data_IF_544428145208
#
_entry.id   IF_544428145208
#
_cell.length_a   1.000
_cell.length_b   1.000
_cell.length_c   1.000
_cell.angle_alpha   90.00
_cell.angle_beta   90.00
_cell.angle_gamma   90.00
#
_symmetry.space_group_name_H-M   'P 1'
#
loop_
_entity.id
_entity.type
_entity.pdbx_description
1 polymer ?
#
# COMPACT_ATOMS: atom_id res chain seq x y z
N UNK A 1 -33.17 8.51 6.60
CA UNK A 1 -32.57 7.59 5.81
C UNK A 1 -32.95 6.17 6.00
N UNK A 2 -32.96 4.99 5.72
CA UNK A 2 -33.76 3.53 5.96
C UNK A 2 -32.66 2.89 6.21
N UNK A 3 -31.25 3.63 5.77
CA UNK A 3 -29.68 2.92 5.91
C UNK A 3 -28.46 3.38 6.96
N UNK A 4 -28.66 3.44 7.60
CA UNK A 4 -27.07 3.45 8.57
C UNK A 4 -26.29 4.30 7.73
N UNK A 5 -25.51 5.59 7.59
CA UNK A 5 -24.65 6.66 7.33
C UNK A 5 -23.86 6.82 7.72
N UNK A 6 -22.28 6.87 7.34
CA UNK A 6 -21.14 7.68 7.95
C UNK A 6 -21.15 8.97 7.92
N UNK A 7 -21.61 9.62 6.79
CA UNK A 7 -21.33 11.28 6.40
C UNK A 7 -22.25 10.72 5.46
N UNK A 8 -21.56 12.09 4.36
CA UNK A 8 -22.01 13.02 3.32
C UNK A 8 -21.26 13.42 2.19
N UNK A 9 -21.53 13.20 1.13
CA UNK A 9 -20.18 13.63 -0.17
C UNK A 9 -21.07 14.61 -0.94
N UNK A 10 -20.06 15.86 -0.58
CA UNK A 10 -20.18 16.81 -1.88
C UNK A 10 -19.77 17.04 -2.75
N UNK A 11 -20.64 16.86 -3.98
CA UNK A 11 -19.72 16.38 -5.30
C UNK A 11 -20.06 18.12 -5.76
N UNK A 12 -18.90 18.85 -6.70
CA UNK A 12 -19.41 20.02 -7.86
C UNK A 12 -20.24 19.93 -8.73
N UNK A 13 -21.43 20.06 -9.17
CA UNK A 13 -22.56 19.38 -10.17
C UNK A 13 -22.30 19.52 -11.34
N UNK A 14 -21.43 20.85 -11.71
CA UNK A 14 -20.88 21.39 -13.04
C UNK A 14 -20.22 20.10 -13.51
N UNK A 15 -19.91 19.69 -14.44
CA UNK A 15 -19.23 18.14 -15.30
C UNK A 15 -17.67 19.12 -15.33
N UNK A 16 -18.18 20.36 -16.24
CA UNK A 16 -16.87 21.16 -16.82
C UNK A 16 -16.02 21.77 -15.45
N UNK A 17 -16.66 21.78 -14.77
CA UNK A 17 -15.85 22.63 -13.26
C UNK A 17 -15.42 20.91 -12.91
N UNK A 18 -16.09 19.84 -12.60
CA UNK A 18 -15.11 18.78 -11.70
C UNK A 18 -13.94 18.83 -13.22
N UNK A 19 -14.03 18.75 -14.30
CA UNK A 19 -12.96 18.30 -15.11
C UNK A 19 -11.49 19.40 -15.26
N UNK A 20 -11.84 21.09 -15.10
CA UNK A 20 -11.02 22.09 -14.14
C UNK A 20 -10.44 21.81 -13.33
N UNK A 21 -11.17 21.21 -12.21
CA UNK A 21 -10.06 20.76 -10.75
C UNK A 21 -9.40 19.18 -10.27
N UNK A 22 -10.07 18.55 -11.61
CA UNK A 22 -9.43 17.25 -11.83
C UNK A 22 -9.23 16.34 -10.69
N UNK A 23 -8.16 15.52 -10.30
CA UNK A 23 -7.92 14.75 -9.38
C UNK A 23 -6.54 14.74 -8.79
N UNK A 24 -6.52 14.35 -7.50
CA UNK A 24 -5.00 13.62 -7.15
C UNK A 24 -5.06 11.98 -7.57
N UNK A 25 -3.83 11.66 -7.19
CA UNK A 25 -3.66 10.35 -7.37
C UNK A 25 -4.59 8.94 -6.36
N UNK A 26 -5.27 9.81 -5.82
CA UNK A 26 -6.04 9.21 -4.76
C UNK A 26 -7.53 9.67 -4.83
N UNK A 27 -7.62 10.85 -4.70
CA UNK A 27 -9.02 11.86 -4.27
C UNK A 27 -9.83 12.66 -5.18
N UNK A 28 -10.70 12.89 -6.15
CA UNK A 28 -11.27 13.63 -6.68
C UNK A 28 -11.08 15.09 -6.13
N UNK A 29 -10.65 16.28 -6.37
CA UNK A 29 -10.50 17.79 -5.99
C UNK A 29 -11.53 18.48 -6.32
N UNK A 30 -12.59 17.94 -6.77
CA UNK A 30 -14.29 18.42 -6.50
C UNK A 30 -15.21 17.95 -5.88
N UNK A 31 -14.82 16.69 -5.33
CA UNK A 31 -15.90 16.15 -3.46
C UNK A 31 -15.37 16.38 -2.69
N UNK A 32 -15.81 16.79 -1.51
CA UNK A 32 -15.45 16.74 -0.24
C UNK A 32 -16.15 16.04 0.28
N UNK A 33 -15.89 14.94 1.56
CA UNK A 33 -16.69 14.76 2.58
C UNK A 33 -16.83 14.57 3.73
N UNK A 34 -17.95 14.96 4.07
CA UNK A 34 -18.11 15.38 5.45
C UNK A 34 -18.79 14.19 6.49
N UNK A 35 -17.70 14.09 7.37
CA UNK A 35 -18.10 12.30 8.14
C UNK A 35 -18.68 13.19 9.12
N UNK A 36 -19.60 12.37 9.81
CA UNK A 36 -20.39 12.68 11.01
C UNK A 36 -19.42 12.53 12.32
N UNK A 37 -19.96 13.14 13.33
CA UNK A 37 -18.99 12.45 14.83
C UNK A 37 -19.32 11.15 14.81
N UNK A 38 -18.39 10.44 15.01
CA UNK A 38 -18.16 8.80 15.20
C UNK A 38 -18.38 8.73 16.70
N UNK A 39 -19.35 7.99 17.21
CA UNK A 39 -19.84 7.37 18.09
C UNK A 39 -18.48 7.11 19.42
N UNK A 40 -18.74 7.36 20.33
CA UNK A 40 -18.18 7.01 21.57
C UNK A 40 -17.93 6.40 22.57
N UNK A 41 -17.52 5.41 23.14
CA UNK A 41 -17.94 4.43 24.51
C UNK A 41 -16.88 4.42 25.43
N UNK A 42 -17.39 4.66 26.46
CA UNK A 42 -16.64 4.72 27.87
C UNK A 42 -15.97 3.14 28.36
N UNK A 43 -14.80 2.89 28.24
CA UNK A 43 -14.35 1.88 28.82
C UNK A 43 -13.05 1.87 29.89
N UNK A 44 -12.73 1.14 30.04
CA UNK A 44 -11.86 0.53 30.78
C UNK A 44 -10.39 0.04 30.61
N UNK A 45 -9.21 1.00 30.73
CA UNK A 45 -7.80 0.16 30.03
C UNK A 45 -6.85 -0.69 30.94
N UNK A 46 -7.16 -1.61 30.82
CA UNK A 46 -7.15 -2.94 31.40
C UNK A 46 -5.14 -2.86 31.73
N UNK A 47 -4.72 -2.51 30.05
CA UNK A 47 -2.99 -2.63 29.89
C UNK A 47 -2.79 -1.92 28.68
N UNK A 48 -1.48 -1.36 28.38
CA UNK A 48 -0.89 -1.01 26.96
C UNK A 48 0.11 -2.37 26.49
N UNK A 49 -0.08 -2.55 25.47
CA UNK A 49 0.49 -3.61 24.74
C UNK A 49 1.63 -2.69 23.85
N UNK A 50 2.70 -3.23 23.29
CA UNK A 50 3.51 -2.13 22.28
C UNK A 50 3.95 -3.24 21.18
N UNK A 51 3.19 -3.25 20.02
CA UNK A 51 3.36 -3.65 18.99
C UNK A 51 4.78 -3.12 17.65
N UNK A 52 5.38 -3.76 17.71
CA UNK A 52 6.42 -3.89 16.38
C UNK A 52 5.86 -4.39 14.87
N UNK A 53 5.67 -3.06 14.14
CA UNK A 53 5.54 -3.10 12.27
C UNK A 53 6.20 -3.68 11.94
N UNK A 54 6.23 -3.65 10.66
CA UNK A 54 7.13 -4.05 9.39
C UNK A 54 8.15 -3.22 9.41
N UNK A 55 8.29 -2.11 9.17
CA UNK A 55 8.89 -0.76 9.34
C UNK A 55 9.94 -0.38 10.66
N UNK A 56 9.48 -1.60 11.83
CA UNK A 56 10.28 -0.83 13.24
C UNK A 56 9.50 0.03 13.87
N UNK A 57 8.53 0.40 13.46
CA UNK A 57 7.72 1.14 13.98
C UNK A 57 6.78 0.71 15.58
N UNK A 58 7.20 1.35 16.57
CA UNK A 58 6.20 1.01 17.78
C UNK A 58 5.09 1.31 17.79
N UNK A 59 3.92 0.93 17.73
CA UNK A 59 2.54 1.25 18.22
C UNK A 59 2.06 0.45 19.55
N UNK A 60 1.85 1.48 20.25
CA UNK A 60 1.07 1.46 21.51
C UNK A 60 -0.49 0.95 21.24
N UNK A 61 -0.80 0.22 21.82
CA UNK A 61 -2.54 -0.39 21.75
C UNK A 61 -2.83 -0.48 23.16
N UNK A 62 -3.96 -0.12 23.57
CA UNK A 62 -4.83 -0.22 24.41
C UNK A 62 -5.51 -1.76 24.26
N UNK A 63 -5.48 -2.43 25.81
CA UNK A 63 -6.05 -3.35 25.64
C UNK A 63 -7.61 -3.28 26.51
N UNK A 64 -8.45 -3.25 26.42
CA UNK A 64 -9.80 -2.76 26.84
C UNK A 64 -10.46 -3.79 27.66
N UNK A 65 -11.57 -3.43 28.73
CA UNK A 65 -12.58 -4.03 28.97
C UNK A 65 -13.08 -3.92 27.32
N UNK A 66 -13.93 -4.94 27.02
CA UNK A 66 -14.90 -5.27 25.80
C UNK A 66 -15.78 -4.44 25.97
N UNK A 67 -16.24 -3.44 25.00
CA UNK A 67 -17.43 -2.88 24.89
C UNK A 67 -17.83 -2.36 23.48
N UNK A 68 -19.33 -2.57 23.31
CA UNK A 68 -19.92 -2.62 22.25
C UNK A 68 -19.78 -1.07 21.91
N UNK A 69 -19.38 -0.85 20.22
CA UNK A 69 -18.94 0.51 19.41
C UNK A 69 -19.44 0.48 18.12
N UNK A 70 -20.65 0.91 17.43
CA UNK A 70 -20.95 0.39 16.31
C UNK A 70 -21.48 -0.47 15.73
N UNK A 71 -22.04 -1.17 16.40
CA UNK A 71 -22.44 -3.01 16.61
C UNK A 71 -21.30 -3.84 17.03
N UNK A 72 -20.14 -3.46 16.91
CA UNK A 72 -19.31 -4.69 16.97
C UNK A 72 -18.20 -4.53 18.59
N UNK A 73 -17.97 -5.61 19.41
CA UNK A 73 -17.24 -5.68 20.25
C UNK A 73 -16.10 -5.30 20.18
N UNK A 74 -15.30 -4.15 20.56
CA UNK A 74 -14.06 -3.60 20.66
C UNK A 74 -13.31 -4.14 22.42
N UNK A 75 -12.27 -4.62 21.53
CA UNK A 75 -11.65 -4.87 23.16
C UNK A 75 -9.92 -4.27 22.90
N UNK A 76 -9.70 -3.84 21.77
CA UNK A 76 -8.29 -3.23 21.30
C UNK A 76 -8.43 -1.74 21.07
N UNK A 77 -7.42 -1.03 20.91
CA UNK A 77 -7.50 0.07 20.60
C UNK A 77 -6.08 1.10 20.78
N UNK A 78 -5.91 1.57 18.97
CA UNK A 78 -4.81 2.23 19.27
C UNK A 78 -4.37 3.75 19.78
N UNK A 79 -3.23 3.91 20.43
CA UNK A 79 -2.81 5.19 21.22
C UNK A 79 -2.00 5.58 19.89
N UNK A 80 -1.58 5.09 18.86
CA UNK A 80 -1.23 5.84 17.67
C UNK A 80 0.58 6.30 18.11
N UNK A 81 0.91 6.85 19.23
CA UNK A 81 2.15 6.93 19.41
C UNK A 81 2.67 7.45 20.99
N UNK A 82 3.76 7.62 21.30
CA UNK A 82 3.90 8.36 22.60
C UNK A 82 3.56 9.90 23.19
N UNK A 83 3.31 10.16 21.94
CA UNK A 83 2.90 12.25 21.81
C UNK A 83 1.93 12.00 21.98
N UNK A 84 0.61 10.93 21.51
CA UNK A 84 -1.07 11.21 21.94
C UNK A 84 -0.89 10.27 23.22
N UNK A 85 -0.07 9.41 23.64
CA UNK A 85 -0.31 9.25 24.95
C UNK A 85 -0.11 10.52 26.36
N UNK A 86 0.76 10.99 26.29
CA UNK A 86 0.96 11.62 27.01
C UNK A 86 0.53 13.24 26.66
N UNK A 87 -0.08 13.46 25.29
CA UNK A 87 -0.88 14.69 25.38
C UNK A 87 -2.76 14.19 25.87
N UNK A 88 -2.97 13.02 25.97
CA UNK A 88 -3.96 12.26 26.60
C UNK A 88 -3.72 12.14 27.98
N UNK A 89 -2.64 12.13 28.69
CA UNK A 89 -2.35 12.07 29.99
C UNK A 89 -2.81 10.45 30.38
N UNK A 90 -2.38 9.49 29.77
CA UNK A 90 -3.05 7.69 30.13
C UNK A 90 -2.42 7.34 31.41
N UNK A 91 -3.10 7.03 32.03
CA UNK A 91 -2.38 6.36 33.26
C UNK A 91 -3.17 5.10 33.23
N UNK A 92 -2.20 3.93 33.99
CA UNK A 92 -3.25 2.56 34.52
C UNK A 92 -4.35 2.41 34.73
N UNK A 93 -5.03 1.56 34.33
CA UNK A 93 -6.43 1.74 34.55
C UNK A 93 -7.53 2.75 34.75
N UNK A 94 -6.91 4.21 33.58
CA UNK A 94 -8.02 4.77 33.59
C UNK A 94 -9.30 4.47 32.85
N UNK A 95 -9.98 5.11 32.87
CA UNK A 95 -12.03 4.78 31.85
C UNK A 95 -11.34 5.56 30.79
N UNK A 96 -11.40 5.66 29.54
CA UNK A 96 -10.75 6.26 28.30
C UNK A 96 -12.40 5.93 27.19
N UNK A 97 -12.16 7.19 26.52
CA UNK A 97 -13.30 7.06 25.39
C UNK A 97 -12.90 5.91 23.92
N UNK A 98 -13.50 5.76 23.34
CA UNK A 98 -12.74 4.51 22.63
C UNK A 98 -13.68 5.37 21.68
N UNK A 99 -13.38 5.36 20.34
CA UNK A 99 -13.60 5.89 18.66
C UNK A 99 -13.15 4.94 17.49
N UNK A 100 -14.26 4.58 16.52
CA UNK A 100 -13.83 4.17 15.70
C UNK A 100 -13.82 5.26 14.68
N UNK A 101 -12.65 5.61 14.40
CA UNK A 101 -11.80 6.14 13.17
C UNK A 101 -12.37 5.65 11.89
N UNK A 102 -13.77 6.08 10.52
CA UNK A 102 -13.78 5.59 9.87
C UNK A 102 -14.43 4.09 9.84
N UNK A 103 -15.45 3.73 10.84
CA UNK A 103 -15.83 2.52 11.41
C UNK A 103 -14.88 1.42 11.19
N UNK A 104 -13.88 1.70 11.02
CA UNK A 104 -12.93 0.35 11.29
C UNK A 104 -11.86 -0.29 12.47
N UNK A 105 -11.02 1.31 12.43
CA UNK A 105 -10.00 1.12 13.62
C UNK A 105 -10.13 2.32 15.04
N UNK A 106 -10.23 1.27 15.79
CA UNK A 106 -10.78 1.71 17.57
C UNK A 106 -9.21 2.69 17.09
N UNK A 107 -10.10 3.80 17.71
CA UNK A 107 -8.49 4.58 18.84
C UNK A 107 -9.05 5.65 20.31
N UNK A 108 -8.04 5.41 20.95
CA UNK A 108 -8.16 6.27 22.25
C UNK A 108 -8.32 7.73 21.78
N UNK A 109 -9.20 8.84 22.48
CA UNK A 109 -9.55 9.82 22.09
C UNK A 109 -9.86 10.58 23.36
N UNK A 110 -9.36 10.07 24.41
CA UNK A 110 -9.89 10.90 25.60
C UNK A 110 -10.15 10.42 26.70
N UNK A 111 -10.15 10.72 27.94
CA UNK A 111 -9.79 9.91 29.14
C UNK A 111 -11.01 10.50 30.42
N UNK A 112 -11.33 9.63 30.93
CA UNK A 112 -12.86 10.40 31.79
C UNK A 112 -11.71 10.34 33.40
N UNK A 113 -11.25 11.66 33.58
CA UNK A 113 -10.80 11.95 34.86
C UNK A 113 -11.29 12.22 36.05
N UNK A 114 -13.19 11.66 36.01
CA UNK A 114 -13.35 12.03 37.09
C UNK A 114 -13.77 10.61 37.66
N UNK A 115 -13.25 9.68 37.29
CA UNK A 115 -12.89 8.13 37.21
C UNK A 115 -11.68 7.49 37.51
N UNK A 116 -10.76 8.58 37.49
CA UNK A 116 -9.19 8.19 37.54
C UNK A 116 -8.74 7.81 39.47
N UNK A 117 -8.21 6.80 39.27
CA UNK A 117 -7.98 6.21 40.60
C UNK A 117 -6.98 7.67 41.30
N UNK A 118 -7.47 7.52 42.33
CA UNK A 118 -6.14 8.35 43.51
C UNK A 118 -4.66 7.82 43.31
N UNK A 119 -3.72 8.31 42.83
CA UNK A 119 -2.11 7.81 42.87
C UNK A 119 -1.73 6.82 41.98
N UNK A 120 -2.68 6.66 40.90
CA UNK A 120 -2.48 6.34 39.38
C UNK A 120 -0.78 6.91 38.65
N UNK A 121 -0.05 5.85 38.14
CA UNK A 121 1.30 6.37 37.30
C UNK A 121 0.97 6.65 36.15
N UNK A 122 1.10 7.78 35.29
CA UNK A 122 1.69 7.82 34.08
C UNK A 122 1.55 6.78 33.06
N UNK A 123 1.33 6.29 31.97
CA UNK A 123 2.04 5.67 31.16
C UNK A 123 3.29 5.31 30.91
N UNK A 124 4.15 4.89 30.60
CA UNK A 124 5.43 5.02 30.68
C UNK A 124 6.06 4.14 29.23
N UNK A 125 6.14 5.10 28.02
CA UNK A 125 6.65 4.23 26.58
C UNK A 125 8.16 3.68 26.78
N UNK A 126 7.82 2.48 25.73
CA UNK A 126 8.98 1.26 26.04
C UNK A 126 10.47 2.18 25.37
N UNK A 127 11.21 2.15 25.94
CA UNK A 127 12.95 2.54 25.61
C UNK A 127 13.36 1.49 24.55
N UNK A 128 13.06 -0.08 25.06
CA UNK A 128 13.76 -1.14 23.38
C UNK A 128 12.36 -1.43 23.72
N UNK A 129 12.68 -2.07 21.82
CA UNK A 129 11.74 -3.18 21.17
C UNK A 129 11.05 -4.13 22.37
N UNK A 130 9.90 -4.56 22.19
CA UNK A 130 9.18 -5.59 23.15
C UNK A 130 9.69 -7.36 22.45
N UNK A 131 10.33 -7.26 21.23
CA UNK A 131 10.39 -8.38 20.48
C UNK A 131 12.21 -8.70 20.52
N UNK A 132 12.52 -7.70 20.29
CA UNK A 132 14.58 -8.22 20.22
C UNK A 132 15.25 -7.44 21.52
N UNK A 133 14.20 -6.43 22.07
CA UNK A 133 15.12 -5.78 23.27
C UNK A 133 16.28 -4.57 22.60
N UNK A 134 16.21 -4.20 21.11
CA UNK A 134 16.90 -3.56 20.53
C UNK A 134 17.10 -1.78 21.23
N UNK A 135 17.46 -1.29 21.56
CA UNK A 135 16.95 0.19 22.10
C UNK A 135 16.30 0.90 20.78
N UNK A 136 15.23 1.72 21.41
CA UNK A 136 14.58 2.73 20.19
C UNK A 136 15.20 3.82 20.03
N UNK A 137 15.02 4.09 18.46
CA UNK A 137 15.43 5.30 17.77
C UNK A 137 14.67 6.34 17.50
N UNK A 138 14.30 7.43 17.65
CA UNK A 138 12.76 8.23 17.08
C UNK A 138 13.92 9.50 16.66
N UNK A 139 13.85 9.65 15.21
CA UNK A 139 14.21 10.68 14.31
C UNK A 139 13.58 11.87 15.02
N UNK A 140 14.69 12.95 14.64
CA UNK A 140 14.02 14.73 14.75
C UNK A 140 12.81 14.65 13.64
N UNK A 141 11.84 15.61 14.58
CA UNK A 141 10.85 15.78 13.92
C UNK A 141 9.98 14.86 13.33
N UNK A 142 9.86 13.48 14.28
CA UNK A 142 9.53 11.96 13.46
C UNK A 142 8.71 12.11 15.24
N UNK A 143 7.03 12.05 14.84
CA UNK A 143 6.43 11.28 15.93
C UNK A 143 6.47 9.27 16.52
N UNK A 144 7.22 8.76 15.53
CA UNK A 144 7.60 7.47 15.78
C UNK A 144 8.67 6.87 16.59
N UNK A 145 8.65 6.02 17.48
CA UNK A 145 9.79 5.44 17.88
C UNK A 145 9.96 4.21 16.94
N UNK A 146 11.22 3.89 16.78
CA UNK A 146 11.44 2.73 15.50
C UNK A 146 12.48 1.92 16.12
N UNK A 147 12.31 0.70 16.06
CA UNK A 147 13.78 -0.60 15.90
C UNK A 147 14.55 -0.42 15.02
N UNK A 148 15.86 -0.32 15.44
CA UNK A 148 16.35 -0.32 14.49
C UNK A 148 17.18 -1.45 13.52
N UNK A 149 16.70 -2.59 14.21
CA UNK A 149 16.73 -3.79 14.43
C UNK A 149 16.37 -4.37 13.13
N UNK A 150 17.01 -3.81 12.14
CA UNK A 150 15.75 -4.16 10.41
C UNK A 150 15.95 -5.92 10.46
N UNK A 151 17.05 -6.26 10.51
CA UNK A 151 17.30 -7.83 9.97
C UNK A 151 17.39 -8.79 10.83
N UNK A 152 17.31 -8.24 12.36
CA UNK A 152 17.69 -9.43 13.35
C UNK A 152 16.09 -9.30 14.06
N UNK A 153 15.15 -8.09 13.85
CA UNK A 153 13.50 -8.11 14.28
C UNK A 153 12.63 -8.91 13.54
N UNK A 154 12.02 -10.11 14.23
CA UNK A 154 11.38 -10.68 13.94
C UNK A 154 9.51 -9.97 12.93
N UNK A 155 9.26 -9.34 13.88
CA UNK A 155 8.42 -8.69 13.38
C UNK A 155 8.51 -7.33 12.02
N UNK A 156 9.54 -7.42 11.99
CA UNK A 156 10.28 -6.65 10.85
C UNK A 156 10.29 -7.62 9.71
N UNK A 157 10.92 -8.76 9.68
CA UNK A 157 11.59 -9.68 8.98
C UNK A 157 10.05 -10.19 8.60
N UNK A 158 9.23 -11.01 9.29
CA UNK A 158 7.84 -11.56 8.21
C UNK A 158 7.04 -10.58 7.86
N UNK A 159 6.78 -9.12 8.38
CA UNK A 159 5.89 -8.39 7.89
C UNK A 159 6.41 -7.81 6.17
N UNK A 160 7.90 -8.29 6.22
CA UNK A 160 8.18 -7.67 5.00
C UNK A 160 8.00 -8.89 4.07
N UNK A 161 8.33 -9.86 4.50
CA UNK A 161 8.03 -11.63 3.53
C UNK A 161 6.45 -10.92 3.16
N UNK A 162 5.37 -11.18 4.36
CA UNK A 162 4.11 -11.04 4.25
C UNK A 162 3.96 -9.67 3.22
N UNK A 163 4.66 -8.80 3.08
CA UNK A 163 4.60 -7.46 2.49
C UNK A 163 4.77 -7.78 0.53
N UNK A 164 5.93 -8.50 0.58
CA UNK A 164 6.25 -8.79 -0.80
C UNK A 164 5.62 -10.13 -1.38
N UNK A 165 4.70 -10.98 -0.79
CA UNK A 165 4.00 -11.83 -1.57
C UNK A 165 2.73 -11.03 -1.60
N UNK A 166 2.24 -9.83 -1.25
CA UNK A 166 0.94 -9.52 -1.11
C UNK A 166 0.38 -9.43 -2.39
N UNK A 167 -0.53 -9.03 -2.59
CA UNK A 167 -1.61 -8.98 -3.75
C UNK A 167 -1.25 -8.54 -5.16
N UNK A 168 -0.78 -6.69 -4.30
CA UNK A 168 -0.37 -5.50 -5.12
C UNK A 168 1.13 -5.36 -5.52
N UNK A 169 2.16 -6.98 -5.12
CA UNK A 169 3.18 -6.69 -4.77
C UNK A 169 3.64 -7.68 -5.86
N UNK A 170 3.94 -9.00 -5.51
CA UNK A 170 4.63 -10.33 -5.66
C UNK A 170 3.50 -11.42 -6.02
N UNK A 171 2.44 -11.07 -5.55
CA UNK A 171 1.11 -11.68 -5.70
C UNK A 171 1.45 -13.10 -5.36
N UNK A 172 2.16 -13.46 -4.64
CA UNK A 172 2.03 -14.85 -3.98
C UNK A 172 1.15 -15.14 -3.17
N UNK A 173 0.28 -16.31 -3.39
CA UNK A 173 -1.18 -16.68 -2.91
C UNK A 173 -0.09 -17.93 -1.81
N UNK A 174 -0.78 -17.99 -0.61
CA UNK A 174 -0.55 -19.23 0.43
C UNK A 174 0.52 -18.96 1.59
N UNK A 175 0.87 -17.57 1.67
CA UNK A 175 2.08 -16.99 2.47
C UNK A 175 1.07 -15.71 2.83
N UNK A 176 0.46 -15.88 4.09
CA UNK A 176 -0.56 -14.65 4.90
C UNK A 176 0.69 -15.17 6.26
N UNK A 177 0.18 -13.88 7.18
CA UNK A 177 1.15 -13.45 8.33
C UNK A 177 1.67 -14.97 9.25
N UNK A 178 0.49 -15.80 9.04
CA UNK A 178 0.49 -16.98 9.95
C UNK A 178 1.66 -18.15 8.93
N UNK A 179 2.05 -18.51 7.86
CA UNK A 179 2.58 -19.14 6.94
C UNK A 179 3.76 -18.11 7.24
N UNK A 180 4.20 -16.96 7.07
CA UNK A 180 5.53 -16.22 6.69
C UNK A 180 6.50 -16.44 8.49
N UNK A 181 5.29 -16.23 9.44
CA UNK A 181 5.97 -16.64 10.58
C UNK A 181 6.22 -18.29 10.50
N UNK A 182 5.69 -19.00 10.65
CA UNK A 182 6.14 -20.66 10.46
C UNK A 182 7.28 -20.68 9.58
N UNK A 183 7.70 -20.00 8.43
CA UNK A 183 8.47 -20.31 7.20
C UNK A 183 9.89 -19.47 8.18
N UNK A 184 9.83 -18.52 8.72
CA UNK A 184 10.46 -17.93 9.46
C UNK A 184 11.38 -18.90 10.72
N UNK A 185 10.27 -19.14 11.50
CA UNK A 185 10.72 -20.23 12.73
C UNK A 185 11.31 -21.38 12.61
N UNK A 186 11.02 -21.88 11.82
CA UNK A 186 12.14 -22.91 10.83
C UNK A 186 12.98 -22.69 10.37
N UNK A 187 13.06 -21.49 9.86
CA UNK A 187 14.44 -21.12 9.22
C UNK A 187 14.88 -21.50 7.82
N UNK A 188 13.79 -21.36 7.36
CA UNK A 188 13.57 -21.30 5.75
C UNK A 188 13.97 -20.24 5.01
N UNK A 189 13.08 -18.78 5.81
CA UNK A 189 12.89 -17.56 5.34
C UNK A 189 12.96 -16.68 6.21
N UNK A 190 14.29 -16.30 5.88
CA UNK A 190 15.01 -15.23 6.57
C UNK A 190 15.03 -13.64 5.96
N UNK A 191 14.72 -13.88 4.66
CA UNK A 191 14.80 -12.52 3.62
C UNK A 191 13.85 -12.68 2.45
N UNK A 192 13.19 -11.88 1.66
CA UNK A 192 12.66 -12.25 0.35
C UNK A 192 12.78 -12.91 -0.58
N UNK A 193 14.13 -12.82 -0.64
CA UNK A 193 14.52 -13.78 -1.47
C UNK A 193 14.87 -15.33 -1.23
N UNK A 194 14.81 -15.63 -0.31
CA UNK A 194 14.94 -17.24 0.32
C UNK A 194 13.47 -17.56 -0.13
N UNK A 195 12.22 -16.98 -0.25
CA UNK A 195 11.20 -17.38 -0.82
C UNK A 195 11.32 -18.22 -2.27
N UNK A 196 12.11 -17.65 -3.42
CA UNK A 196 12.41 -18.53 -4.37
C UNK A 196 13.63 -19.73 -4.41
N UNK A 197 13.78 -20.08 -3.01
CA UNK A 197 14.26 -20.91 -2.69
C UNK A 197 13.68 -22.47 -2.14
N UNK A 198 12.02 -22.14 -2.10
CA UNK A 198 11.18 -22.89 -1.25
C UNK A 198 11.17 -23.81 -2.34
N UNK A 199 10.77 -25.32 -1.87
CA UNK A 199 10.64 -26.71 -2.68
C UNK A 199 9.47 -27.29 -1.87
N UNK A 200 9.31 -28.24 -2.64
CA UNK A 200 7.14 -29.30 -1.76
C UNK A 200 8.68 -29.73 -0.68
N UNK A 201 9.73 -30.12 -0.63
CA UNK A 201 10.36 -30.86 0.41
C UNK A 201 10.14 -29.70 1.39
N UNK A 202 10.52 -28.70 1.16
CA UNK A 202 10.76 -28.08 2.20
C UNK A 202 9.59 -27.28 2.85
N UNK A 203 8.55 -26.86 1.85
CA UNK A 203 7.39 -26.93 2.37
C UNK A 203 6.14 -27.44 3.31
N UNK A 204 6.99 -29.13 3.03
CA UNK A 204 5.90 -29.93 3.83
C UNK A 204 6.79 -30.24 5.28
N UNK A 205 7.88 -29.20 5.93
CA UNK A 205 8.11 -29.28 7.21
C UNK A 205 7.70 -28.34 7.72
N UNK A 206 6.34 -27.73 7.13
CA UNK A 206 6.25 -26.39 7.85
C UNK A 206 4.26 -26.99 8.21
N UNK A 207 4.57 -26.84 9.76
CA UNK A 207 3.59 -27.93 10.55
C UNK A 207 2.23 -27.27 10.02
N UNK A 208 1.64 -26.54 8.96
CA UNK A 208 -0.16 -26.17 8.18
C UNK A 208 0.32 -26.07 7.03
N UNK A 209 1.48 -26.44 6.36
CA UNK A 209 1.41 -26.41 4.85
C UNK A 209 1.01 -27.53 4.28
N UNK A 210 -0.43 -28.16 3.93
CA UNK A 210 -1.00 -29.12 3.66
C UNK A 210 -0.32 -28.79 1.77
N UNK A 211 -0.54 -30.19 0.99
CA UNK A 211 -0.36 -30.13 -0.03
C UNK A 211 -0.79 -29.50 -0.90
N UNK A 212 -1.58 -29.06 -1.34
CA UNK A 212 -2.75 -28.08 -1.36
C UNK A 212 -2.40 -26.54 -1.58
N UNK A 213 -1.57 -26.20 -0.42
CA UNK A 213 -1.54 -25.08 -0.42
C UNK A 213 0.46 -24.78 -0.60
N UNK A 214 1.18 -25.75 -0.26
CA UNK A 214 2.54 -25.92 -1.14
C UNK A 214 2.21 -25.75 -2.50
N UNK A 215 1.50 -26.49 -3.34
CA UNK A 215 1.66 -26.31 -4.51
C UNK A 215 1.02 -24.84 -5.23
N UNK A 216 -0.13 -24.32 -3.94
CA UNK A 216 -0.01 -23.04 -4.67
C UNK A 216 0.83 -22.04 -4.18
N UNK A 217 1.48 -22.19 -3.46
CA UNK A 217 2.57 -21.09 -2.95
C UNK A 217 3.76 -21.10 -4.13
N UNK A 218 4.09 -22.72 -4.62
CA UNK A 218 4.74 -23.09 -5.46
C UNK A 218 4.09 -21.94 -6.67
N UNK A 219 3.34 -22.27 -7.19
CA UNK A 219 2.50 -21.69 -8.68
C UNK A 219 2.57 -20.31 -8.44
N UNK A 220 2.59 -19.59 -7.57
CA UNK A 220 2.77 -18.35 -6.97
C UNK A 220 3.64 -17.65 -7.45
N UNK A 221 5.17 -18.24 -6.66
CA UNK A 221 6.46 -18.09 -6.73
C UNK A 221 6.83 -17.90 -8.14
N UNK A 222 6.22 -19.24 -9.08
CA UNK A 222 6.84 -18.99 -10.34
C UNK A 222 5.94 -17.85 -11.37
N UNK A 223 4.78 -17.57 -11.19
CA UNK A 223 3.76 -16.48 -11.75
C UNK A 223 4.62 -15.40 -11.07
N UNK A 224 5.05 -14.82 -10.01
CA UNK A 224 5.87 -14.25 -9.84
C UNK A 224 6.37 -13.37 -10.09
N UNK A 225 7.53 -14.10 -11.21
CA UNK A 225 8.39 -13.80 -12.30
C UNK A 225 8.14 -13.02 -13.41
N UNK A 226 6.88 -13.23 -13.22
CA UNK A 226 6.19 -12.25 -14.69
C UNK A 226 5.52 -10.43 -14.11
N UNK A 227 5.79 -10.85 -12.78
CA UNK A 227 5.26 -9.01 -12.31
C UNK A 227 5.66 -8.14 -12.84
N UNK A 228 5.58 -7.01 -13.25
CA UNK A 228 6.02 -5.90 -14.05
C UNK A 228 6.91 -4.90 -12.65
N UNK A 229 8.47 -4.90 -13.18
CA UNK A 229 8.83 -4.29 -12.53
C UNK A 229 9.06 -3.15 -11.06
N UNK A 230 7.99 -2.08 -11.56
CA UNK A 230 7.33 -1.38 -10.68
C UNK A 230 6.76 -1.88 -9.47
N UNK A 231 6.25 -2.73 -9.72
CA UNK A 231 5.70 -3.99 -8.51
C UNK A 231 6.75 -4.67 -7.79
N UNK A 232 7.97 -5.06 -8.18
CA UNK A 232 9.06 -5.53 -7.82
C UNK A 232 9.68 -4.35 -6.95
N UNK A 233 9.66 -3.03 -7.18
CA UNK A 233 10.33 -1.81 -6.55
C UNK A 233 9.48 -1.71 -5.32
N UNK A 234 8.10 -2.01 -5.63
CA UNK A 234 7.22 -1.69 -4.07
C UNK A 234 6.93 -2.99 -3.69
N UNK A 235 7.41 -4.08 -3.80
CA UNK A 235 7.50 -5.14 -2.74
C UNK A 235 8.80 -5.50 -1.90
N UNK A 236 9.85 -4.26 -2.29
CA UNK A 236 11.19 -4.31 -1.53
C UNK A 236 11.06 -3.46 -0.45
N UNK A 237 9.72 -3.11 -0.04
CA UNK A 237 9.73 -2.28 1.25
C UNK A 237 11.08 -1.26 1.43
N UNK A 238 10.94 -0.41 0.28
CA UNK A 238 11.58 1.09 0.67
C UNK A 238 10.94 1.97 1.94
N UNK A 239 12.07 2.31 2.82
CA UNK A 239 11.07 3.50 3.88
C UNK A 239 10.75 4.42 2.81
N UNK A 240 9.25 5.23 3.18
CA UNK A 240 8.79 6.01 2.42
C UNK A 240 8.55 5.78 1.00
N UNK A 241 8.87 5.08 0.32
CA UNK A 241 8.41 4.21 -0.83
C UNK A 241 6.76 3.59 -0.67
N UNK A 242 5.97 4.56 -1.76
CA UNK A 242 4.65 3.88 -1.66
C UNK A 242 4.51 3.10 -3.30
N UNK A 243 3.46 2.49 -3.47
CA UNK A 243 3.01 2.07 -5.05
C UNK A 243 3.18 3.00 -5.62
N UNK A 244 3.14 3.84 -5.46
CA UNK A 244 2.97 5.67 -7.10
C UNK A 244 4.31 5.56 -6.95
N UNK A 245 4.62 5.68 -5.66
CA UNK A 245 6.31 6.21 -5.82
C UNK A 245 6.83 5.01 -6.18
N UNK A 246 6.91 3.99 -6.39
CA UNK A 246 7.58 2.62 -6.72
C UNK A 246 7.51 2.75 -8.41
N UNK A 247 6.44 3.21 -8.86
CA UNK A 247 5.90 3.17 -10.33
C UNK A 247 6.31 4.46 -10.67
N UNK A 248 6.70 5.74 -10.43
CA UNK A 248 7.39 6.42 -10.85
C UNK A 248 8.85 6.17 -10.74
N UNK A 249 9.58 5.89 -9.82
CA UNK A 249 11.32 5.51 -9.69
C UNK A 249 11.33 4.38 -10.97
N UNK A 250 10.25 3.34 -10.67
CA UNK A 250 11.17 2.09 -12.26
C UNK A 250 10.73 2.73 -13.40
N UNK A 251 10.14 3.86 -13.76
CA UNK A 251 10.34 4.15 -15.17
C UNK A 251 10.54 5.28 -15.19
N UNK A 252 10.91 6.03 -14.12
CA UNK A 252 11.88 7.32 -14.56
C UNK A 252 13.29 6.26 -14.68
N UNK A 253 13.90 5.02 -13.92
CA UNK A 253 15.24 4.72 -14.16
C UNK A 253 15.24 3.71 -15.00
N UNK A 254 14.50 3.06 -15.52
CA UNK A 254 13.98 1.86 -16.33
C UNK A 254 14.62 0.09 -15.77
N UNK A 255 15.41 0.73 -14.58
CA UNK A 255 16.14 -0.78 -14.98
C UNK A 255 16.80 -0.58 -13.03
N UNK A 256 16.52 -1.77 -12.50
CA UNK A 256 17.07 -1.94 -10.91
C UNK A 256 18.32 -1.39 -10.82
N UNK A 257 18.93 -1.91 -11.78
CA UNK A 257 20.72 -1.31 -11.80
C UNK A 257 20.64 0.16 -11.77
N UNK A 258 20.58 1.21 -12.93
CA UNK A 258 20.16 2.41 -12.76
C UNK A 258 19.82 2.83 -11.46
N UNK A 259 18.27 2.91 -10.68
CA UNK A 259 18.25 3.34 -9.15
C UNK A 259 18.98 2.69 -8.52
N UNK A 260 19.70 1.79 -8.04
CA UNK A 260 20.94 1.29 -7.76
C UNK A 260 22.25 2.53 -7.44
N UNK A 261 22.14 2.74 -8.61
CA UNK A 261 23.25 3.95 -8.15
C UNK A 261 22.97 5.25 -8.29
N UNK A 262 21.67 5.71 -8.42
CA UNK A 262 20.86 6.88 -8.70
C UNK A 262 21.70 7.55 -7.38
N UNK A 263 21.68 8.74 -7.51
CA UNK A 263 22.01 9.66 -6.30
C UNK A 263 21.11 10.71 -5.89
N UNK A 264 21.33 11.30 -4.84
CA UNK A 264 19.98 11.89 -4.10
C UNK A 264 19.60 12.87 -5.34
N UNK A 265 20.29 13.65 -5.61
CA UNK A 265 19.92 14.93 -6.53
C UNK A 265 19.56 14.29 -7.88
N UNK A 266 19.85 13.14 -8.96
CA UNK A 266 18.91 12.06 -9.73
C UNK A 266 17.39 12.05 -9.04
N UNK A 267 17.21 11.35 -8.36
CA UNK A 267 15.70 11.21 -7.09
C UNK A 267 15.18 12.28 -6.76
N UNK A 268 15.83 13.79 -6.20
CA UNK A 268 14.80 14.97 -5.73
C UNK A 268 14.46 15.49 -7.49
N UNK A 269 15.34 15.43 -8.44
CA UNK A 269 14.95 15.42 -10.07
C UNK A 269 13.47 14.94 -10.85
N UNK A 270 13.10 14.20 -9.76
CA UNK A 270 11.72 13.45 -9.68
C UNK A 270 10.59 14.21 -9.64
N UNK A 271 9.80 14.36 -10.04
CA UNK A 271 8.05 15.14 -9.35
C UNK A 271 7.71 14.16 -8.29
N UNK A 272 7.41 14.88 -6.94
CA UNK A 272 7.05 14.06 -5.83
C UNK A 272 7.85 13.44 -5.42
N UNK A 273 9.23 13.76 -5.80
CA UNK A 273 10.30 13.08 -5.00
C UNK A 273 10.77 13.87 -3.81
N UNK A 274 10.78 13.81 -2.68
CA UNK A 274 11.60 14.59 -1.79
C UNK A 274 12.56 14.29 -1.25
N UNK A 275 13.50 14.93 -0.60
CA UNK A 275 14.63 14.75 0.10
C UNK A 275 14.69 13.71 0.89
N UNK A 276 13.73 12.97 1.46
CA UNK A 276 13.60 11.92 2.70
C UNK A 276 13.58 11.33 1.75
N UNK A 277 12.48 11.21 0.69
CA UNK A 277 12.26 9.55 0.26
C UNK A 277 13.59 9.34 -0.70
N UNK A 278 14.29 10.03 -1.35
CA UNK A 278 15.46 10.28 -1.88
C UNK A 278 16.68 9.44 -1.10
N UNK A 279 16.94 10.34 -0.01
CA UNK A 279 17.83 9.53 1.28
C UNK A 279 17.17 8.44 1.37
N UNK A 280 16.00 7.70 1.69
CA UNK A 280 15.60 6.61 2.02
C UNK A 280 16.02 5.38 0.73
N UNK A 281 15.81 6.01 -0.27
CA UNK A 281 16.70 5.00 -1.59
C UNK A 281 17.83 4.17 -1.71
N UNK A 282 18.32 5.70 -1.86
CA UNK A 282 19.76 5.78 -1.47
C UNK A 282 20.75 5.00 -0.28
N UNK A 283 19.56 5.30 0.76
CA UNK A 283 20.36 4.38 2.43
C UNK A 283 19.76 3.43 1.91
N UNK A 284 18.64 2.55 1.56
CA UNK A 284 18.26 1.17 1.58
C UNK A 284 19.35 0.65 0.41
N UNK A 285 19.72 0.95 -0.86
CA UNK A 285 20.62 0.12 -2.17
C UNK A 285 22.13 0.29 -1.50
N UNK A 286 22.72 1.31 -0.40
CA UNK A 286 24.10 1.34 0.11
C UNK A 286 24.09 0.53 1.29
N UNK A 287 23.07 -0.30 1.18
CA UNK A 287 23.07 -1.37 2.09
C UNK A 287 23.57 -3.08 1.77
N UNK A 288 24.74 -3.21 2.00
CA UNK A 288 25.05 -4.72 1.31
C UNK A 288 24.09 -5.85 1.79
N UNK A 289 23.76 -6.21 2.16
CA UNK A 289 22.57 -7.26 2.44
C UNK A 289 21.47 -7.20 1.75
N UNK A 290 20.88 -5.76 1.36
CA UNK A 290 19.47 -5.38 0.33
C UNK A 290 20.49 -5.22 -1.31
N UNK A 291 21.37 -5.06 -1.58
CA UNK A 291 22.46 -5.38 -2.89
C UNK A 291 22.45 -6.79 -3.32
N UNK A 292 22.72 -7.83 -2.14
CA UNK A 292 23.03 -9.26 -2.26
C UNK A 292 21.90 -9.56 -1.95
N UNK A 293 20.53 -9.87 -1.88
CA UNK A 293 19.02 -9.54 -1.95
C UNK A 293 18.46 -9.40 -3.74
N UNK A 294 19.05 -8.30 -4.24
CA UNK A 294 18.43 -8.10 -5.10
C UNK A 294 19.49 -8.76 -6.40
N UNK A 295 20.69 -9.01 -6.25
CA UNK A 295 21.09 -10.29 -6.83
C UNK A 295 20.64 -11.87 -6.99
N UNK A 296 20.24 -11.90 -5.80
CA UNK A 296 19.63 -13.28 -5.98
C UNK A 296 18.00 -13.10 -6.20
N UNK A 297 17.51 -12.20 -6.09
CA UNK A 297 16.29 -11.75 -6.79
C UNK A 297 16.24 -12.35 -8.34
N UNK A 298 17.43 -11.12 -8.66
CA UNK A 298 17.70 -11.00 -10.23
C UNK A 298 18.09 -12.45 -10.82
N UNK A 299 18.79 -12.96 -10.00
CA UNK A 299 19.12 -15.21 -10.50
C UNK A 299 17.97 -15.92 -10.52
N UNK A 300 16.84 -15.18 -9.55
CA UNK A 300 15.49 -16.04 -9.46
C UNK A 300 15.02 -15.80 -10.99
N UNK A 301 15.48 -15.14 -11.47
CA UNK A 301 14.62 -14.43 -12.65
C UNK A 301 13.22 -13.65 -12.77
N UNK A 302 13.30 -12.73 -11.68
CA UNK A 302 12.13 -11.25 -11.15
C UNK A 302 12.83 -10.17 -12.80
N UNK A 303 11.92 -9.82 -12.92
CA UNK A 303 11.80 -8.67 -14.22
C UNK A 303 12.44 -7.63 -13.30
N UNK A 304 13.81 -7.05 -13.35
CA UNK A 304 14.62 -6.16 -13.20
C UNK A 304 14.49 -5.13 -14.06
N UNK A 305 13.90 -4.56 -14.81
CA UNK A 305 13.67 -3.64 -15.44
C UNK A 305 12.59 -3.63 -16.18
N UNK A 306 11.91 -2.34 -16.84
CA UNK A 306 10.81 -1.74 -17.35
C UNK A 306 11.14 -2.27 -18.43
N UNK A 307 10.35 -3.18 -19.73
CA UNK A 307 10.26 -3.65 -21.08
C UNK A 307 10.54 -2.54 -21.85
N UNK A 308 11.64 -3.05 -22.62
CA UNK A 308 12.17 -1.87 -23.74
C UNK A 308 11.10 -0.99 -24.55
N UNK A 309 10.15 -1.76 -24.85
CA UNK A 309 8.54 -1.23 -25.80
C UNK A 309 7.78 -0.80 -24.45
N UNK A 310 7.76 -0.78 -23.13
CA UNK A 310 7.58 0.21 -22.22
C UNK A 310 7.98 1.51 -21.71
N UNK A 311 8.83 1.75 -22.38
CA UNK A 311 9.80 3.30 -22.24
C UNK A 311 9.70 3.75 -23.34
N UNK A 312 9.33 3.27 -24.52
CA UNK A 312 9.20 4.58 -25.81
C UNK A 312 8.03 4.65 -25.89
N UNK A 313 8.54 6.41 -25.58
CA UNK A 313 7.13 7.09 -25.86
C UNK A 313 7.61 7.30 -27.41
N UNK A 314 6.18 7.02 -28.14
CA UNK A 314 6.08 7.58 -29.61
C UNK A 314 4.86 8.39 -29.53
N UNK A 315 4.58 9.05 -30.26
CA UNK A 315 3.74 10.27 -30.93
C UNK A 315 2.61 10.03 -31.68
N UNK A 316 2.85 8.37 -32.08
CA UNK A 316 1.53 7.91 -33.03
C UNK A 316 0.35 8.36 -32.38
N UNK A 317 -0.42 8.39 -31.35
CA UNK A 317 -1.07 9.11 -30.73
C UNK A 317 -1.85 10.84 -30.26
N UNK A 318 -0.47 11.18 -30.65
CA UNK A 318 -0.24 12.91 -30.42
C UNK A 318 -1.15 13.47 -30.68
N UNK A 319 -2.24 14.44 -29.60
CA UNK A 319 -2.80 14.83 -30.20
C UNK A 319 -4.52 14.22 -30.54
N UNK A 320 -4.52 12.81 -30.36
CA UNK A 320 -5.95 12.40 -30.05
C UNK A 320 -6.58 12.54 -28.89
N UNK A 321 -7.50 12.60 -28.23
CA UNK A 321 -8.45 11.91 -26.98
C UNK A 321 -9.12 11.21 -27.40
N UNK A 322 -8.75 10.18 -26.43
CA UNK A 322 -9.49 8.57 -26.84
C UNK A 322 -10.43 8.57 -25.07
N UNK A 323 -11.32 7.89 -25.67
CA UNK A 323 -12.63 7.23 -24.55
C UNK A 323 -12.16 5.86 -24.80
N UNK A 324 -11.61 5.04 -23.01
CA UNK A 324 -12.21 3.61 -23.24
C UNK A 324 -13.17 2.81 -22.72
N UNK A 325 -14.01 2.24 -22.98
CA UNK A 325 -15.14 1.54 -22.44
C UNK A 325 -14.97 -0.06 -22.50
N UNK A 326 -15.82 -0.37 -22.06
CA UNK A 326 -15.89 -2.17 -21.86
C UNK A 326 -14.89 -2.98 -21.05
N UNK A 327 -14.65 -4.15 -21.46
CA UNK A 327 -14.38 -5.01 -20.36
C UNK A 327 -12.96 -5.74 -21.94
N UNK A 328 -11.65 -5.89 -21.53
CA UNK A 328 -10.91 -5.99 -22.53
C UNK A 328 -9.93 -8.02 -22.27
N UNK A 329 -9.58 -8.22 -23.18
CA UNK A 329 -9.04 -9.78 -22.71
C UNK A 329 -7.42 -9.69 -22.52
N UNK A 330 -6.94 -9.09 -23.07
CA UNK A 330 -5.46 -8.61 -23.64
C UNK A 330 -4.72 -8.04 -22.10
N UNK A 331 -5.27 -6.98 -21.90
CA UNK A 331 -4.87 -5.63 -21.00
C UNK A 331 -5.73 -5.25 -20.12
N UNK A 332 -5.39 -4.88 -19.15
CA UNK A 332 -7.12 -4.18 -18.04
C UNK A 332 -6.85 -3.07 -18.78
N UNK A 333 -7.97 -2.40 -18.52
CA UNK A 333 -8.22 -0.61 -18.46
C UNK A 333 -7.19 0.50 -18.38
N UNK A 334 -6.82 0.02 -17.12
CA UNK A 334 -5.54 0.89 -16.56
C UNK A 334 -4.23 1.01 -17.36
N UNK A 335 -4.01 -0.49 -18.49
CA UNK A 335 -2.56 -0.96 -18.57
C UNK A 335 -2.89 0.19 -20.29
N UNK A 336 -4.17 -0.36 -21.32
CA UNK A 336 -4.56 0.66 -22.23
C UNK A 336 -4.67 2.10 -22.21
N UNK A 337 -4.87 2.95 -21.04
CA UNK A 337 -4.43 3.92 -20.49
C UNK A 337 -3.38 4.42 -20.60
N UNK A 338 -2.24 3.63 -19.95
CA UNK A 338 -1.05 3.83 -19.83
C UNK A 338 -0.42 4.10 -21.28
N UNK A 339 -1.01 2.82 -22.33
CA UNK A 339 -0.30 2.74 -23.41
C UNK A 339 -0.71 4.18 -24.38
N UNK A 340 -2.12 4.24 -24.15
CA UNK A 340 -2.08 5.73 -24.87
C UNK A 340 -1.89 6.65 -24.81
N UNK A 341 -1.18 6.78 -23.26
CA UNK A 341 -0.44 8.38 -22.64
C UNK A 341 1.08 7.72 -23.24
N UNK A 342 1.54 6.86 -23.17
CA UNK A 342 2.61 6.76 -23.58
C UNK A 342 2.89 7.00 -25.16
N UNK A 343 1.97 6.96 -26.00
CA UNK A 343 2.17 6.90 -27.23
C UNK A 343 1.52 8.33 -28.21
N UNK A 344 1.44 9.25 -26.46
CA UNK A 344 1.13 10.75 -27.08
C UNK A 344 -0.15 11.13 -26.84
N UNK A 345 -0.79 9.94 -26.62
CA UNK A 345 -2.60 10.32 -26.83
C UNK A 345 -3.42 10.90 -25.14
N UNK A 346 -4.12 11.38 -25.23
CA UNK A 346 -4.78 12.02 -24.27
C UNK A 346 -6.25 10.92 -23.70
N UNK A 347 -6.13 10.60 -22.15
CA UNK A 347 -7.12 9.66 -21.75
C UNK A 347 -8.13 10.60 -21.63
N UNK A 348 -9.40 10.01 -22.20
CA UNK A 348 -10.52 11.10 -21.26
C UNK A 348 -11.63 10.10 -21.06
N UNK A 349 -12.55 10.49 -19.51
CA UNK A 349 -13.33 9.76 -18.77
C UNK A 349 -14.82 9.84 -19.77
N UNK A 350 -14.59 10.64 -20.60
CA UNK A 350 -16.30 10.77 -21.25
C UNK A 350 -16.22 11.18 -22.61
N UNK A 351 -17.31 10.89 -23.42
CA UNK A 351 -17.11 11.21 -24.84
C UNK A 351 -17.74 12.57 -25.15
N UNK A 352 -17.51 13.60 -25.73
CA UNK A 352 -17.68 14.81 -26.31
C UNK A 352 -16.85 15.16 -27.41
N UNK A 353 -17.51 15.99 -28.58
CA UNK A 353 -17.08 16.58 -29.68
C UNK A 353 -15.50 16.90 -29.83
N UNK A 354 -14.74 16.47 -28.82
CA UNK A 354 -13.36 16.43 -29.06
C UNK A 354 -12.77 14.73 -28.70
N UNK A 355 -13.57 14.15 -28.82
CA UNK A 355 -13.18 12.73 -28.44
C UNK A 355 -12.90 12.36 -29.88
N UNK A 356 -11.81 11.75 -30.79
CA UNK A 356 -11.41 11.39 -31.51
C UNK A 356 -11.91 10.32 -32.08
N UNK A 357 -11.77 9.23 -31.18
CA UNK A 357 -12.72 8.26 -30.73
C UNK A 357 -12.67 7.20 -29.61
N UNK A 358 -13.35 6.26 -29.87
CA UNK A 358 -13.58 5.06 -28.89
C UNK A 358 -13.13 3.91 -28.96
N UNK A 359 -12.29 3.83 -27.41
CA UNK A 359 -11.39 2.30 -28.00
C UNK A 359 -12.58 1.13 -27.22
N UNK A 360 -13.55 0.64 -27.71
CA UNK A 360 -14.35 -0.27 -26.91
C UNK A 360 -13.91 -1.59 -26.74
N UNK A 361 -13.94 -2.43 -25.58
CA UNK A 361 -13.77 -3.33 -25.52
C UNK A 361 -15.21 -4.29 -25.49
N UNK A 362 -15.20 -5.74 -25.32
CA UNK A 362 -16.85 -6.24 -24.94
C UNK A 362 -17.44 -5.61 -23.58
N UNK A 363 -18.65 -5.34 -23.56
CA UNK A 363 -19.53 -5.11 -22.79
C UNK A 363 -19.66 -3.40 -22.77
N UNK A 364 -19.34 -3.17 -23.80
CA UNK A 364 -19.15 -1.38 -23.62
C UNK A 364 -20.75 -0.61 -23.13
N UNK A 365 -21.22 0.37 -22.06
CA UNK A 365 -22.20 0.74 -21.68
C UNK A 365 -23.52 0.95 -23.33
N UNK A 366 -24.17 0.74 -22.69
CA UNK A 366 -25.14 1.56 -23.67
C UNK A 366 -25.34 2.73 -23.70
N UNK A 367 -25.61 3.58 -22.70
CA UNK A 367 -25.45 4.91 -22.86
C UNK A 367 -24.00 6.03 -23.59
N UNK A 368 -22.57 5.09 -23.37
CA UNK A 368 -21.63 5.42 -24.10
C UNK A 368 -21.27 5.16 -25.65
N UNK A 369 -22.26 3.77 -25.76
CA UNK A 369 -22.20 3.51 -27.30
C UNK A 369 -23.05 5.03 -27.92
N UNK A 370 -24.50 4.57 -27.31
CA UNK A 370 -25.23 5.68 -28.37
C UNK A 370 -24.62 7.18 -28.08
N UNK A 371 -24.34 7.99 -27.26
CA UNK A 371 -23.36 8.80 -27.30
C UNK A 371 -22.21 8.82 -28.31
N UNK A 372 -21.53 7.78 -28.49
CA UNK A 372 -20.22 8.01 -29.51
C UNK A 372 -21.25 8.51 -31.03
N UNK A 373 -22.07 7.01 -31.35
CA UNK A 373 -23.06 7.52 -32.79
C UNK A 373 -23.83 8.46 -32.56
N UNK A 374 -24.17 9.34 -32.02
CA UNK A 374 -24.80 10.08 -32.03
C UNK A 374 -23.74 11.84 -32.42
N UNK A 375 -22.94 11.27 -31.84
CA UNK A 375 -21.91 12.55 -32.17
C UNK A 375 -20.68 11.95 -33.40
N UNK A 376 -21.25 10.87 -33.89
CA UNK A 376 -20.65 10.54 -35.40
C UNK A 376 -18.69 9.94 -35.04
N UNK A 377 -18.98 9.66 -33.65
CA UNK A 377 -17.30 9.05 -33.16
C UNK A 377 -16.67 7.99 -33.49
N UNK A 378 -15.93 7.62 -34.21
CA UNK A 378 -14.67 6.30 -34.58
C UNK A 378 -15.53 5.46 -33.33
N UNK A 379 -15.47 3.75 -33.69
CA UNK A 379 -15.39 3.34 -31.85
C UNK A 379 -14.35 2.02 -33.01
N UNK A 380 -13.28 2.09 -31.95
CA UNK A 380 -12.40 1.14 -32.64
C UNK A 380 -11.95 -0.28 -31.57
N UNK A 381 -12.17 -1.07 -31.68
CA UNK A 381 -11.89 -2.86 -31.33
C UNK A 381 -10.05 -3.07 -30.44
N UNK A 382 -10.20 -3.93 -29.70
CA UNK A 382 -9.12 -3.62 -29.54
C UNK A 382 -7.66 -4.51 -30.63
N UNK A 383 -8.29 -5.67 -31.65
CA UNK A 383 -7.55 -5.89 -32.72
C UNK A 383 -6.89 -4.73 -33.53
N UNK A 384 -8.08 -3.46 -33.85
CA UNK A 384 -7.79 -3.05 -34.68
C UNK A 384 -6.78 -1.45 -33.93
N UNK A 385 -7.15 -1.35 -32.84
CA UNK A 385 -6.50 -0.20 -31.46
C UNK A 385 -4.56 -0.99 -31.82
N UNK A 386 -4.35 -2.09 -31.52
CA UNK A 386 -2.66 -2.82 -31.24
C UNK A 386 -2.42 -3.12 -32.92
N UNK A 387 -2.71 -2.34 -34.04
CA UNK A 387 -2.05 -1.87 -35.18
C UNK A 387 -1.50 -0.78 -35.15
#
# INVERSE_FOLDING_TARGET
LEVATDGLVFKVNNLQQQRLLGSTAKSPRWAIAYKFQAERELTRLKSVSFETGRLGTITPVANLEPVLLSGTIVKRASLHNEDIIRQLDIHDGDYVYVEKGGEIIPKIVGVELSRRQPGSLPLQFVKNCPVCGTPLVRNEGEAAWVCPNRDGCRPQITGRIEHFVGRRMMNIDGIGEETAEQLFAVGLVKNVADIYDLTDDKLTIVGRCGELTARRILRGIEASKQVPFERVVFALSIPNVGETMAKKLAFAFGSIDALMLATVDDLVAIDDVGQVIAESVVAFFKNPQNAAIMERLRAAGLQMGVAKEAMEKTDKLAGKTIVISGVFEHHSRDEYKALIERNGGKNSGSISKKTDFVFAGANMGPAKLEKARSLVIPIIGADEFLK
#
